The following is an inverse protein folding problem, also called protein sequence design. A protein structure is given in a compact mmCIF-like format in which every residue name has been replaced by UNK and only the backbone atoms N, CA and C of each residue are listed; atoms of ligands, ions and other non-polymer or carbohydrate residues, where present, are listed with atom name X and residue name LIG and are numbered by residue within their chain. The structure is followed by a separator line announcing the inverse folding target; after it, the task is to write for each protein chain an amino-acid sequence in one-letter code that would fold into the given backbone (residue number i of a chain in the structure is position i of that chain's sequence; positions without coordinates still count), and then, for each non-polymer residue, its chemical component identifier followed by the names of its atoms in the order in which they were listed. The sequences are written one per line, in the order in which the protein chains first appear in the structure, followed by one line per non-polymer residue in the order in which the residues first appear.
data_IF_221608518446
#
_entry.id   IF_221608518446
#
_cell.length_a   1.000
_cell.length_b   1.000
_cell.length_c   1.000
_cell.angle_alpha   90.00
_cell.angle_beta   90.00
_cell.angle_gamma   90.00
#
_symmetry.space_group_name_H-M   'P 1'
#
loop_
_entity.id
_entity.type
_entity.pdbx_description
1 polymer ?
#
# COMPACT_ATOMS: atom_id res chain seq x y z
N UNK A 1 47.06 -36.42 25.77
CA UNK A 1 45.89 -36.37 25.28
C UNK A 1 45.56 -34.98 24.93
N UNK A 2 45.23 -34.66 23.63
CA UNK A 2 44.69 -33.64 23.02
C UNK A 2 43.13 -33.39 22.74
N UNK A 3 42.20 -33.05 23.58
CA UNK A 3 40.64 -32.78 22.98
C UNK A 3 40.55 -31.79 22.35
N UNK A 4 40.64 -31.90 21.02
CA UNK A 4 39.84 -31.00 19.64
C UNK A 4 38.76 -30.89 20.19
N UNK A 5 37.88 -29.70 20.74
CA UNK A 5 36.81 -29.75 20.86
C UNK A 5 35.99 -28.77 19.66
N UNK A 6 35.16 -29.48 18.48
CA UNK A 6 34.23 -29.04 17.77
C UNK A 6 33.37 -28.11 17.89
N UNK A 7 33.41 -27.07 17.56
CA UNK A 7 32.77 -25.83 17.66
C UNK A 7 31.69 -25.98 16.90
N UNK A 8 30.28 -26.31 16.84
CA UNK A 8 29.26 -26.44 16.01
C UNK A 8 28.47 -25.01 16.06
N UNK A 9 28.73 -24.63 14.67
CA UNK A 9 28.46 -23.55 14.27
C UNK A 9 26.67 -23.67 14.02
N UNK A 10 26.17 -23.51 14.87
CA UNK A 10 24.20 -23.65 14.60
C UNK A 10 24.12 -22.21 13.62
N UNK A 11 24.18 -22.50 12.67
CA UNK A 11 22.89 -21.66 11.75
C UNK A 11 21.75 -21.42 11.98
N UNK A 12 21.51 -20.10 12.87
CA UNK A 12 20.45 -20.04 12.69
C UNK A 12 19.86 -20.00 11.48
N UNK A 13 18.71 -20.61 10.96
CA UNK A 13 17.93 -20.06 10.37
C UNK A 13 16.93 -19.02 10.39
N UNK A 14 16.72 -17.68 9.13
CA UNK A 14 16.40 -16.66 9.42
C UNK A 14 14.93 -16.75 9.83
N UNK A 15 14.34 -16.08 10.95
CA UNK A 15 12.50 -16.73 11.13
C UNK A 15 11.86 -16.11 9.85
N UNK A 16 11.01 -16.65 9.35
CA UNK A 16 10.01 -16.00 8.62
C UNK A 16 9.33 -14.29 8.41
N UNK A 17 9.92 -13.72 7.69
CA UNK A 17 9.10 -12.63 7.77
C UNK A 17 8.14 -12.70 7.92
N UNK A 18 7.28 -12.31 9.29
CA UNK A 18 5.76 -11.47 9.29
C UNK A 18 5.21 -11.50 7.97
N UNK A 19 3.66 -12.04 7.76
CA UNK A 19 3.03 -12.14 6.96
C UNK A 19 2.49 -10.81 6.56
N UNK A 20 2.70 -9.75 5.85
CA UNK A 20 2.44 -8.79 5.61
C UNK A 20 0.99 -8.19 5.63
N UNK A 21 0.24 -8.57 5.36
CA UNK A 21 -1.35 -8.70 5.12
C UNK A 21 -2.28 -9.49 5.66
N UNK A 22 -1.62 -10.12 7.29
CA UNK A 22 -2.24 -10.48 8.21
C UNK A 22 -3.28 -10.04 9.04
N UNK A 23 -2.64 -8.08 9.38
CA UNK A 23 -3.92 -7.37 9.62
C UNK A 23 -5.53 -7.58 8.79
N UNK A 24 -4.98 -7.76 7.03
CA UNK A 24 -6.17 -7.87 6.27
C UNK A 24 -6.96 -8.90 6.48
N UNK A 25 -6.27 -10.05 6.54
CA UNK A 25 -7.08 -11.41 6.87
C UNK A 25 -8.34 -11.40 8.06
N UNK A 26 -7.60 -10.42 9.11
CA UNK A 26 -8.46 -9.79 10.11
C UNK A 26 -9.46 -8.76 9.78
N UNK A 27 -9.25 -8.63 8.81
CA UNK A 27 -10.68 -7.17 8.50
C UNK A 27 -9.82 -5.84 8.58
N UNK A 28 -8.40 -5.89 9.13
CA UNK A 28 -8.31 -4.22 9.09
C UNK A 28 -7.76 -3.61 7.65
N UNK A 29 -8.17 -2.61 7.88
CA UNK A 29 -7.78 -1.74 6.44
C UNK A 29 -6.74 -1.15 6.52
N UNK A 30 -5.67 -0.54 5.48
CA UNK A 30 -4.33 -0.36 5.62
C UNK A 30 -4.77 1.26 5.12
N UNK A 31 -4.12 2.14 6.37
CA UNK A 31 -4.21 3.32 6.53
C UNK A 31 -2.31 4.12 5.70
N UNK A 32 -2.63 4.72 4.88
CA UNK A 32 -0.89 5.70 4.52
C UNK A 32 -1.39 6.97 4.75
N UNK A 33 -0.23 7.31 5.11
CA UNK A 33 -0.18 8.81 5.58
C UNK A 33 -0.87 9.00 6.79
N UNK A 34 -1.26 8.44 7.72
CA UNK A 34 -2.66 8.80 8.42
C UNK A 34 -2.12 10.01 9.33
N UNK A 35 -3.14 11.52 9.17
CA UNK A 35 -3.44 12.18 10.50
C UNK A 35 -4.56 11.55 11.38
N UNK A 36 -3.44 11.27 12.67
CA UNK A 36 -4.25 10.28 13.88
C UNK A 36 -5.17 11.49 14.86
N UNK A 37 -5.09 12.82 14.24
CA UNK A 37 -5.87 13.93 15.00
C UNK A 37 -7.34 14.34 14.05
N UNK A 38 -7.07 13.86 12.82
CA UNK A 38 -8.67 14.17 11.89
C UNK A 38 -9.03 12.68 11.68
N UNK A 39 -8.22 11.57 12.03
CA UNK A 39 -8.48 10.13 11.43
C UNK A 39 -8.67 10.08 10.29
N UNK A 40 -7.67 10.84 9.25
CA UNK A 40 -7.60 10.74 7.85
C UNK A 40 -6.67 9.98 7.74
N UNK A 41 -6.98 9.04 6.29
CA UNK A 41 -5.56 8.80 5.56
C UNK A 41 -5.45 8.75 4.21
N UNK A 42 -4.46 9.33 3.69
CA UNK A 42 -3.97 9.76 2.37
C UNK A 42 -4.46 9.07 1.69
N UNK A 43 -4.59 7.46 1.84
CA UNK A 43 -4.47 6.51 1.26
C UNK A 43 -5.47 5.70 2.01
N UNK A 44 -6.26 4.76 1.73
CA UNK A 44 -6.88 3.49 2.45
C UNK A 44 -6.85 2.49 1.47
N UNK A 45 -6.72 1.01 1.23
CA UNK A 45 -6.43 0.19 0.83
C UNK A 45 -7.03 -1.13 1.72
N UNK A 46 -7.92 -1.82 0.92
CA UNK A 46 -8.97 -2.80 1.60
C UNK A 46 -8.29 -4.09 0.82
N UNK A 47 -7.61 -5.06 1.27
CA UNK A 47 -7.18 -6.26 0.57
C UNK A 47 -8.50 -7.24 0.78
N UNK A 48 -8.33 -8.16 -0.33
CA UNK A 48 -8.94 -9.80 -0.36
C UNK A 48 -7.94 -10.22 -0.11
N UNK A 49 -7.42 -10.92 0.35
CA UNK A 49 -5.95 -11.93 0.31
C UNK A 49 -6.47 -13.70 0.12
N UNK A 50 -5.92 -13.87 -0.68
CA UNK A 50 -6.01 -15.42 -1.64
C UNK A 50 -5.49 -16.50 -0.73
N UNK A 51 -5.56 -18.02 -1.14
CA UNK A 51 -4.68 -19.00 -0.31
C UNK A 51 -3.33 -18.91 -0.87
N UNK A 52 -3.01 -18.30 -2.24
CA UNK A 52 -2.11 -18.57 -2.94
C UNK A 52 -0.83 -17.50 -2.58
N UNK A 53 -1.22 -16.86 -1.50
CA UNK A 53 -0.60 -15.38 -1.35
C UNK A 53 -0.75 -14.42 -2.58
N UNK A 54 -1.46 -14.40 -3.71
CA UNK A 54 -2.45 -13.61 -4.78
C UNK A 54 -3.31 -12.77 -3.74
N UNK A 55 -3.08 -11.66 -3.82
CA UNK A 55 -5.10 -10.38 -3.33
C UNK A 55 -5.46 -9.61 -4.76
N UNK A 56 -6.56 -9.47 -4.47
CA UNK A 56 -7.13 -8.08 -5.23
C UNK A 56 -7.10 -6.99 -4.28
N UNK A 57 -7.52 -5.92 -4.39
CA UNK A 57 -7.28 -4.72 -3.47
C UNK A 57 -8.38 -3.50 -4.30
N UNK A 58 -9.08 -2.98 -2.72
CA UNK A 58 -9.56 -1.57 -3.08
C UNK A 58 -8.94 -0.55 -2.78
N UNK A 59 -8.23 0.44 -3.73
CA UNK A 59 -7.46 1.36 -3.25
C UNK A 59 -8.62 2.50 -3.01
N UNK A 60 -8.75 3.33 -2.21
CA UNK A 60 -9.02 4.61 -2.10
C UNK A 60 -8.16 5.67 -1.97
N UNK A 61 -7.38 6.73 -2.75
CA UNK A 61 -6.67 7.97 -2.27
C UNK A 61 -6.89 9.14 -2.73
N UNK A 62 -7.10 9.70 -2.00
CA UNK A 62 -6.42 11.65 -2.47
C UNK A 62 -5.89 11.96 -3.34
N UNK A 63 -6.04 12.22 -4.47
CA UNK A 63 -5.67 12.78 -5.80
C UNK A 63 -5.37 14.70 -5.66
N UNK A 64 -6.71 14.86 -5.03
CA UNK A 64 -6.12 16.66 -4.86
C UNK A 64 -6.64 16.99 -3.90
N UNK A 65 -6.36 17.80 -2.60
CA UNK A 65 -6.65 18.29 -1.54
C UNK A 65 -8.07 19.47 -1.46
N UNK A 66 -7.57 20.45 -2.46
CA UNK A 66 -8.67 21.81 -2.74
C UNK A 66 -9.06 22.03 -3.89
N UNK A 67 -10.55 21.26 -4.62
CA UNK A 67 -11.09 20.96 -3.91
C UNK A 67 -10.62 19.07 -3.18
N UNK A 68 -11.12 18.76 -2.30
CA UNK A 68 -10.69 17.08 -1.99
C UNK A 68 -11.08 16.69 -3.11
N UNK A 69 -10.82 15.73 -3.72
CA UNK A 69 -10.49 14.80 -4.81
C UNK A 69 -10.22 13.26 -4.01
N UNK A 70 -11.40 12.10 -4.66
CA UNK A 70 -10.76 10.64 -4.14
C UNK A 70 -11.12 10.19 -5.75
N UNK A 71 -9.88 9.24 -5.50
CA UNK A 71 -10.07 8.28 -6.62
C UNK A 71 -10.44 7.13 -5.88
N UNK A 72 -11.31 6.37 -6.19
CA UNK A 72 -11.19 4.54 -5.86
C UNK A 72 -11.15 3.89 -7.06
N UNK A 73 -10.12 2.76 -7.02
CA UNK A 73 -9.85 1.89 -8.04
C UNK A 73 -9.31 0.42 -7.69
N UNK A 74 -9.54 -0.11 -8.67
CA UNK A 74 -9.28 -2.00 -8.24
C UNK A 74 -7.65 -2.11 -8.78
N UNK A 75 -6.93 -3.01 -8.00
CA UNK A 75 -5.43 -3.56 -8.68
C UNK A 75 -5.52 -4.51 -7.85
N UNK A 76 -4.74 -5.52 -8.53
CA UNK A 76 -4.49 -7.06 -7.73
C UNK A 76 -3.11 -6.73 -7.69
N UNK A 77 -2.38 -8.07 -6.86
CA UNK A 77 -1.01 -8.65 -6.72
C UNK A 77 -0.78 -9.86 -5.80
N UNK A 78 0.67 -9.72 -5.58
CA UNK A 78 0.86 -11.17 -5.19
C UNK A 78 1.65 -10.60 -3.57
N UNK A 79 2.25 -11.18 -2.73
CA UNK A 79 3.11 -11.43 -1.66
C UNK A 79 4.43 -12.33 -2.27
N UNK A 80 5.43 -11.16 -2.47
CA UNK A 80 7.11 -12.20 -2.89
C UNK A 80 7.56 -11.70 -1.33
N UNK A 81 7.96 -12.95 -1.17
CA UNK A 81 9.21 -13.05 0.13
C UNK A 81 8.76 -11.76 0.91
N UNK A 82 7.89 -11.57 1.24
CA UNK A 82 6.96 -11.53 2.78
C UNK A 82 6.80 -9.36 2.21
N UNK A 83 6.88 -8.95 0.98
CA UNK A 83 6.73 -7.79 0.03
C UNK A 83 5.46 -7.74 -0.30
N UNK A 84 4.55 -6.77 -0.45
CA UNK A 84 3.34 -7.05 -0.93
C UNK A 84 3.78 -5.93 -2.34
N UNK A 85 3.42 -6.83 -3.59
CA UNK A 85 4.00 -6.77 -4.47
C UNK A 85 2.43 -6.49 -5.76
N UNK A 86 2.67 -5.23 -6.69
CA UNK A 86 1.30 -4.91 -7.33
C UNK A 86 2.57 -4.55 -8.95
N UNK A 87 1.69 -4.96 -9.96
CA UNK A 87 2.35 -3.96 -11.11
C UNK A 87 1.38 -2.64 -11.26
N UNK A 88 2.03 -1.66 -11.56
CA UNK A 88 1.34 -0.56 -11.76
C UNK A 88 0.62 -0.49 -13.03
N UNK A 89 -0.38 -0.84 -13.14
CA UNK A 89 -1.01 -0.61 -14.48
C UNK A 89 -2.23 0.54 -14.68
N UNK A 90 -1.67 0.99 -15.69
CA UNK A 90 -2.06 2.66 -15.95
C UNK A 90 -3.78 1.98 -16.30
N UNK A 91 -4.30 1.32 -16.38
CA UNK A 91 -5.50 0.75 -16.74
C UNK A 91 -6.18 0.87 -15.19
N UNK A 92 -5.70 0.38 -14.44
CA UNK A 92 -6.70 0.66 -13.08
C UNK A 92 -6.83 1.89 -12.52
N UNK A 93 -6.08 2.75 -12.83
CA UNK A 93 -6.07 4.30 -12.84
C UNK A 93 -7.47 4.86 -13.81
N UNK A 94 -7.34 4.33 -15.02
CA UNK A 94 -8.03 5.07 -16.12
C UNK A 94 -9.71 4.53 -15.80
N UNK A 95 -10.13 3.44 -15.34
CA UNK A 95 -10.66 3.36 -15.08
C UNK A 95 -11.28 3.37 -13.60
N UNK A 96 -10.70 3.75 -12.91
CA UNK A 96 -11.17 4.29 -11.85
C UNK A 96 -11.89 5.40 -11.36
N UNK A 97 -12.81 5.28 -10.18
CA UNK A 97 -13.69 6.18 -10.09
C UNK A 97 -13.50 7.60 -9.12
N UNK A 98 -13.65 8.19 -9.63
CA UNK A 98 -13.43 9.82 -9.14
C UNK A 98 -14.79 10.68 -8.37
N UNK A 99 -13.99 10.58 -7.31
CA UNK A 99 -15.49 11.71 -6.37
C UNK A 99 -14.75 13.16 -5.64
N UNK A 100 -15.68 13.78 -5.53
CA UNK A 100 -15.84 15.06 -4.76
C UNK A 100 -16.77 15.04 -3.88
N UNK A 101 -16.47 15.05 -2.19
CA UNK A 101 -17.25 14.78 -1.61
C UNK A 101 -19.00 13.88 -1.41
N UNK A 102 -18.23 12.98 -2.21
CA UNK A 102 -18.97 11.28 -2.48
C UNK A 102 -19.88 11.31 -3.93
N UNK A 103 -19.51 12.50 -4.43
CA UNK A 103 -20.36 12.89 -5.96
C UNK A 103 -19.95 12.70 -6.98
N UNK A 104 -19.66 12.19 -8.29
CA UNK A 104 -19.29 12.31 -9.47
C UNK A 104 -18.49 13.34 -9.47
N UNK A 105 -17.56 13.46 -10.17
CA UNK A 105 -16.87 15.01 -10.84
C UNK A 105 -18.09 15.68 -12.34
N UNK A 106 -17.71 16.97 -12.05
CA UNK A 106 -18.53 17.38 -13.56
C UNK A 106 -17.28 16.48 -14.85
N UNK A 107 -17.74 16.48 -16.14
CA UNK A 107 -17.25 15.63 -16.99
C UNK A 107 -15.72 16.43 -17.38
N UNK A 108 -15.82 17.47 -17.36
CA UNK A 108 -14.42 18.56 -17.74
C UNK A 108 -13.69 18.50 -17.09
N UNK A 109 -13.75 18.43 -15.31
CA UNK A 109 -12.78 18.18 -14.50
C UNK A 109 -12.51 17.02 -13.99
N UNK A 110 -13.57 16.33 -14.18
CA UNK A 110 -12.64 14.27 -14.39
C UNK A 110 -11.59 14.45 -15.06
N UNK A 111 -12.10 14.87 -16.63
CA UNK A 111 -11.01 14.66 -17.90
C UNK A 111 -9.56 15.49 -17.22
N UNK A 112 -9.70 16.49 -16.61
CA UNK A 112 -8.52 17.54 -16.38
C UNK A 112 -7.88 16.22 -15.20
N UNK A 113 -8.65 15.93 -14.04
CA UNK A 113 -7.98 15.40 -12.87
C UNK A 113 -7.41 13.85 -13.02
N UNK A 114 -7.90 13.45 -13.90
CA UNK A 114 -7.35 12.12 -14.62
C UNK A 114 -5.97 11.92 -15.58
N UNK A 115 -6.37 13.24 -16.38
CA UNK A 115 -5.16 13.68 -17.34
C UNK A 115 -3.65 13.73 -16.19
N UNK A 116 -3.75 14.89 -15.39
CA UNK A 116 -2.57 15.00 -14.20
C UNK A 116 -2.36 13.47 -13.73
N UNK A 117 -3.35 13.23 -13.26
CA UNK A 117 -2.95 11.94 -12.67
C UNK A 117 -2.71 10.82 -13.46
N UNK A 118 -2.87 10.31 -14.52
CA UNK A 118 -2.17 9.97 -15.67
C UNK A 118 -0.35 10.39 -16.01
N UNK A 119 -0.29 11.78 -16.28
CA UNK A 119 1.17 12.36 -16.12
C UNK A 119 2.08 11.68 -14.94
N UNK A 120 1.59 12.00 -13.52
CA UNK A 120 2.31 11.55 -12.59
C UNK A 120 2.61 10.24 -12.43
N UNK A 121 1.61 9.04 -13.08
CA UNK A 121 1.74 8.02 -12.49
C UNK A 121 2.52 7.39 -14.20
N UNK A 122 3.29 8.01 -15.00
CA UNK A 122 4.01 7.61 -15.81
C UNK A 122 4.91 7.09 -15.56
N UNK A 123 6.09 7.78 -14.84
CA UNK A 123 7.43 7.00 -14.50
C UNK A 123 7.14 5.88 -13.87
N UNK A 124 6.00 5.72 -13.38
CA UNK A 124 5.73 4.21 -12.49
C UNK A 124 4.73 2.94 -13.54
N UNK A 125 4.31 3.09 -14.57
CA UNK A 125 3.67 2.37 -15.45
C UNK A 125 4.22 1.07 -16.13
N UNK A 126 3.65 0.35 -15.46
CA UNK A 126 4.22 -0.91 -16.55
C UNK A 126 5.17 -1.56 -15.24
N UNK A 127 5.49 -0.73 -14.25
CA UNK A 127 6.75 -1.10 -13.23
C UNK A 127 5.81 -1.98 -11.55
N UNK A 128 6.68 -3.08 -11.64
CA UNK A 128 6.27 -3.99 -10.15
C UNK A 128 7.04 -2.76 -9.22
N UNK A 129 5.72 -2.59 -8.10
CA UNK A 129 5.85 -1.35 -7.07
C UNK A 129 5.80 -2.94 -5.71
N UNK A 130 6.49 -3.17 -4.76
CA UNK A 130 6.37 -3.74 -3.56
C UNK A 130 6.44 -2.94 -2.83
N UNK A 131 6.19 -3.19 -1.65
CA UNK A 131 6.57 -2.48 -0.16
C UNK A 131 6.01 -3.73 0.96
N UNK A 132 7.66 -3.37 1.89
CA UNK A 132 8.01 -4.38 2.96
C UNK A 132 7.99 -3.32 3.90
N UNK A 133 7.42 -3.83 5.19
CA UNK A 133 6.94 -2.98 6.63
C UNK A 133 7.65 -3.27 7.13
N UNK A 134 8.28 -2.18 8.11
CA UNK A 134 9.10 -2.63 9.20
C UNK A 134 8.35 -1.60 10.40
N UNK A 135 8.21 -2.14 11.54
CA UNK A 135 7.47 -1.67 12.70
C UNK A 135 8.13 -0.38 13.05
N UNK A 136 7.49 0.63 13.69
CA UNK A 136 7.68 2.05 13.63
C UNK A 136 6.86 2.79 14.54
N UNK A 137 7.05 2.18 16.01
CA UNK A 137 6.16 2.65 17.27
C UNK A 137 4.63 2.11 16.85
N UNK A 138 4.18 2.79 17.08
CA UNK A 138 2.31 2.05 17.11
C UNK A 138 1.88 1.72 15.80
N UNK A 139 2.55 2.32 14.69
CA UNK A 139 2.96 1.81 13.23
C UNK A 139 3.59 1.53 12.35
N UNK A 140 3.93 1.63 11.46
CA UNK A 140 4.60 0.78 10.33
C UNK A 140 5.41 2.05 9.53
N UNK A 141 6.73 1.68 8.79
CA UNK A 141 7.07 2.66 7.59
C UNK A 141 7.30 1.22 6.85
N UNK A 142 6.50 2.00 5.45
CA UNK A 142 6.96 0.89 4.34
C UNK A 142 7.94 1.87 3.41
N UNK A 143 9.14 0.68 3.51
CA UNK A 143 10.06 0.67 2.50
C UNK A 143 9.35 0.53 1.20
N UNK A 144 9.36 1.00 -0.07
CA UNK A 144 9.16 1.57 -1.30
C UNK A 144 9.94 0.56 -2.30
N UNK A 145 9.67 -0.30 -3.17
CA UNK A 145 10.42 -0.79 -3.78
C UNK A 145 10.06 -1.13 -5.43
N UNK A 146 11.03 -0.64 -6.06
CA UNK A 146 10.80 -0.30 -7.64
C UNK A 146 11.40 -1.07 -8.41
N UNK A 147 11.41 -2.07 -9.50
CA UNK A 147 12.04 -2.68 -9.91
C UNK A 147 13.55 -3.35 -9.00
N UNK A 148 12.91 -3.79 -7.96
CA UNK A 148 13.91 -4.45 -7.16
C UNK A 148 14.96 -3.36 -6.67
N UNK A 149 14.43 -2.20 -6.87
CA UNK A 149 15.34 -1.23 -5.71
C UNK A 149 14.62 -0.55 -4.88
N UNK A 150 15.15 -0.24 -3.69
CA UNK A 150 14.23 0.69 -2.89
C UNK A 150 14.39 1.81 -3.29
N UNK A 151 13.47 2.66 -3.20
CA UNK A 151 12.99 4.41 -3.43
C UNK A 151 12.94 4.81 -1.64
N UNK A 152 13.86 5.15 -0.94
CA UNK A 152 13.73 5.70 0.61
C UNK A 152 13.04 7.42 0.40
N UNK A 153 13.01 7.75 -0.36
CA UNK A 153 12.33 9.09 -0.79
C UNK A 153 11.03 9.00 -0.73
N UNK A 154 10.30 7.42 -1.41
CA UNK A 154 9.09 7.09 -1.46
C UNK A 154 8.31 6.34 -0.15
N UNK A 155 9.23 6.43 0.77
CA UNK A 155 8.85 5.76 1.77
C UNK A 155 7.43 6.41 2.55
N UNK A 156 6.70 5.38 2.97
CA UNK A 156 5.34 5.76 3.78
C UNK A 156 5.20 5.64 5.25
N UNK A 157 4.41 6.31 5.94
CA UNK A 157 4.07 5.95 7.02
C UNK A 157 2.83 5.09 6.86
N UNK A 158 2.43 3.97 8.04
CA UNK A 158 0.95 3.40 7.59
C UNK A 158 0.68 2.77 9.05
N UNK A 159 -0.33 2.74 9.29
CA UNK A 159 -1.19 2.14 10.00
C UNK A 159 -2.30 1.03 9.77
N UNK A 160 -2.78 0.23 10.40
CA UNK A 160 -3.73 -0.93 10.20
C UNK A 160 -4.87 -0.58 11.32
N UNK A 161 -6.30 0.04 10.45
CA UNK A 161 -7.16 0.82 11.45
C UNK A 161 -8.40 -0.60 11.17
N UNK A 162 -9.32 -0.12 12.17
CA UNK A 162 -10.67 -1.12 11.96
C UNK A 162 -11.74 -0.11 11.06
N UNK A 163 -12.35 -1.03 10.82
CA UNK A 163 -13.54 -0.06 9.77
C UNK A 163 -14.78 0.37 10.40
N UNK A 164 -14.96 0.18 11.85
CA UNK A 164 -15.95 0.22 12.70
C UNK A 164 -14.79 2.43 13.50
N UNK A 165 -13.17 1.95 13.62
CA UNK A 165 -12.41 3.15 13.77
C UNK A 165 -12.98 4.82 13.68
N UNK A 166 -13.79 5.23 12.65
CA UNK A 166 -14.10 6.31 11.92
C UNK A 166 -13.30 6.61 10.85
N UNK A 167 -12.55 5.57 10.34
CA UNK A 167 -11.11 6.62 9.62
C UNK A 167 -11.82 6.74 7.91
N UNK A 168 -11.48 7.55 7.81
CA UNK A 168 -12.19 8.25 6.09
C UNK A 168 -10.42 8.40 5.13
N UNK A 169 -10.96 8.14 3.88
CA UNK A 169 -9.80 9.31 2.89
C UNK A 169 -9.27 10.98 3.48
N UNK A 170 -8.54 10.93 3.40
CA UNK A 170 -8.42 12.51 3.49
C UNK A 170 -7.08 13.26 4.01
N UNK A 171 -6.82 14.13 3.84
CA UNK A 171 -4.87 14.92 4.36
C UNK A 171 -5.47 16.01 5.10
#
# INVERSE_FOLDING_TARGET
MMIASLLLLATASPLPAPDALDPARMGKIRCIRPDTQARTCATMVRYSVHADDRFDAVVTGVVSTEPTIVMEYQTSGQIEDGAVCSTVRPVDFTSGKLTKDGAPLAPAVETSVRQRLMLALQPLAGKKRCYRDRPDGDGLVSDVIIEGQVRAEMNQRAIWVAPEDGWAPGM
#
